data_IF_788472377883
#
_entry.id   IF_788472377883
#
_cell.length_a   1.000
_cell.length_b   1.000
_cell.length_c   1.000
_cell.angle_alpha   90.00
_cell.angle_beta   90.00
_cell.angle_gamma   90.00
#
_symmetry.space_group_name_H-M   'P 1'
#
loop_
_entity.id
_entity.type
_entity.pdbx_description
1 polymer ?
#
# COMPACT_ATOMS: atom_id res chain seq x y z
N UNK A 1 4.50 37.07 -9.43
CA UNK A 1 4.52 37.19 -7.61
C UNK A 1 5.00 36.27 -6.86
N UNK A 2 6.35 35.78 -6.37
CA UNK A 2 7.19 35.00 -6.28
C UNK A 2 6.82 34.80 -4.90
N UNK A 3 6.08 33.52 -4.24
CA UNK A 3 6.09 33.07 -3.20
C UNK A 3 6.96 31.80 -2.78
N UNK A 4 7.86 32.96 -1.78
CA UNK A 4 9.82 32.82 -1.52
C UNK A 4 8.80 31.37 0.05
N UNK A 5 8.84 29.75 -0.88
CA UNK A 5 8.87 29.04 0.46
C UNK A 5 10.49 29.23 1.09
N UNK A 6 10.38 29.75 1.88
CA UNK A 6 11.63 30.40 3.12
C UNK A 6 11.42 28.79 3.42
N UNK A 7 12.54 27.84 3.66
CA UNK A 7 13.03 26.96 3.69
C UNK A 7 14.02 27.11 5.41
N UNK A 8 13.22 26.76 6.22
CA UNK A 8 13.93 27.26 7.48
C UNK A 8 15.01 25.75 7.56
N UNK A 9 16.44 26.28 7.21
CA UNK A 9 17.24 25.45 7.53
C UNK A 9 17.40 25.36 9.33
N UNK A 10 16.24 24.55 10.43
CA UNK A 10 16.99 24.36 11.08
C UNK A 10 18.29 23.64 11.53
N UNK A 11 19.16 23.51 12.43
CA UNK A 11 20.43 22.96 12.55
C UNK A 11 19.88 21.59 12.58
N UNK A 12 20.11 19.90 12.40
CA UNK A 12 20.42 18.92 12.34
C UNK A 12 19.87 18.48 13.73
N UNK A 13 20.39 19.26 14.93
CA UNK A 13 20.45 19.35 16.58
C UNK A 13 18.90 19.86 16.34
N UNK A 14 17.98 20.82 16.29
CA UNK A 14 16.61 21.26 16.19
C UNK A 14 15.93 19.88 16.02
N UNK A 15 16.25 19.56 14.62
CA UNK A 15 15.37 18.51 14.02
C UNK A 15 14.91 17.48 14.50
N UNK A 16 16.44 16.57 15.14
CA UNK A 16 16.18 15.55 16.25
C UNK A 16 15.13 15.95 17.63
N UNK A 17 15.58 17.15 17.68
CA UNK A 17 14.77 17.96 18.77
C UNK A 17 13.26 17.94 19.06
N UNK A 18 12.82 18.50 17.63
CA UNK A 18 11.63 18.00 17.16
C UNK A 18 10.95 16.66 16.78
N UNK A 19 11.54 16.06 16.54
CA UNK A 19 11.39 14.73 16.56
C UNK A 19 11.02 13.89 17.78
N UNK A 20 11.92 14.41 18.74
CA UNK A 20 11.81 13.44 20.38
C UNK A 20 10.15 14.90 20.61
N UNK A 21 10.18 15.46 20.76
CA UNK A 21 9.18 16.34 21.35
C UNK A 21 7.77 15.75 20.87
N UNK A 22 7.95 15.23 19.39
CA UNK A 22 6.76 15.23 18.92
C UNK A 22 6.08 13.57 19.37
N UNK A 23 7.37 12.77 19.33
CA UNK A 23 6.67 11.66 19.71
C UNK A 23 6.39 11.58 21.17
N UNK A 24 7.17 12.20 21.89
CA UNK A 24 6.28 12.36 23.48
C UNK A 24 4.97 13.11 23.25
N UNK A 25 4.66 13.77 22.65
CA UNK A 25 3.16 14.22 22.51
C UNK A 25 2.42 13.17 22.59
N UNK A 26 2.61 12.20 21.33
CA UNK A 26 2.11 11.32 21.06
C UNK A 26 1.96 9.78 22.11
N UNK A 27 2.67 9.55 23.05
CA UNK A 27 2.95 9.11 24.30
C UNK A 27 4.52 7.91 23.69
N UNK A 28 4.67 8.21 22.70
CA UNK A 28 6.42 7.57 22.66
C UNK A 28 7.22 7.92 23.02
N UNK A 29 8.12 7.25 23.89
CA UNK A 29 9.59 7.39 25.05
C UNK A 29 10.42 7.35 23.43
N UNK A 30 10.81 8.58 22.90
CA UNK A 30 11.93 8.85 22.02
C UNK A 30 13.69 8.45 22.55
N UNK A 31 14.30 7.81 22.80
CA UNK A 31 15.68 8.41 22.64
C UNK A 31 16.32 9.14 21.66
N UNK A 32 17.27 9.71 21.70
CA UNK A 32 18.53 10.63 20.83
C UNK A 32 18.67 9.93 20.09
N UNK A 33 19.00 8.20 20.12
CA UNK A 33 19.80 7.44 19.57
C UNK A 33 18.55 7.28 17.90
N UNK A 34 17.17 7.09 18.33
CA UNK A 34 16.08 6.60 17.63
C UNK A 34 15.80 7.76 17.02
N UNK A 35 15.54 9.21 17.71
CA UNK A 35 15.00 10.44 16.71
C UNK A 35 16.40 10.84 15.92
N UNK A 36 17.64 10.47 15.82
CA UNK A 36 18.98 10.12 15.07
C UNK A 36 18.48 9.54 13.59
N UNK A 37 18.20 8.28 14.32
CA UNK A 37 18.17 7.14 13.22
C UNK A 37 17.26 7.36 12.06
N UNK A 38 15.87 8.45 12.37
CA UNK A 38 14.61 8.39 11.91
C UNK A 38 15.10 9.98 10.69
N UNK A 39 15.71 10.68 11.88
CA UNK A 39 16.17 11.52 10.74
C UNK A 39 17.49 11.60 9.90
N UNK A 40 18.34 10.56 10.22
CA UNK A 40 19.16 10.37 9.18
C UNK A 40 18.17 9.39 7.86
N UNK A 41 17.49 8.61 8.38
CA UNK A 41 16.39 7.78 7.18
C UNK A 41 15.98 8.55 5.96
N UNK A 42 15.14 9.86 7.09
CA UNK A 42 14.43 10.61 6.22
C UNK A 42 15.45 11.35 5.26
N UNK A 43 16.47 11.89 6.02
CA UNK A 43 17.33 13.03 5.08
C UNK A 43 17.96 12.40 3.89
N UNK A 44 18.28 10.85 3.93
CA UNK A 44 19.10 10.14 2.92
C UNK A 44 18.42 9.06 2.26
N UNK A 45 16.98 9.04 2.32
CA UNK A 45 15.58 8.20 1.93
C UNK A 45 16.32 6.57 1.89
N UNK A 46 16.84 6.48 2.96
CA UNK A 46 16.80 5.35 3.31
C UNK A 46 16.44 4.40 4.58
N UNK A 47 15.78 3.11 4.24
CA UNK A 47 14.84 2.60 5.31
C UNK A 47 15.77 1.80 6.25
N UNK A 48 14.96 1.77 7.73
CA UNK A 48 15.33 1.64 8.58
C UNK A 48 15.27 0.25 9.49
N UNK A 49 16.21 -0.18 9.52
CA UNK A 49 15.96 -2.07 10.56
C UNK A 49 15.89 -1.43 11.86
N UNK A 50 15.10 -2.14 12.48
CA UNK A 50 14.31 -2.23 13.94
C UNK A 50 14.63 -3.49 14.65
N UNK A 51 15.53 -4.02 15.12
CA UNK A 51 15.47 -5.40 16.11
C UNK A 51 15.24 -4.61 17.88
N UNK A 52 14.93 -5.77 18.40
CA UNK A 52 14.54 -6.12 19.62
C UNK A 52 14.03 -6.95 20.30
N UNK A 53 13.67 -7.24 21.53
CA UNK A 53 12.60 -8.87 21.86
C UNK A 53 10.77 -7.94 21.39
N UNK A 54 10.30 -9.35 21.50
CA UNK A 54 9.21 -8.82 21.71
C UNK A 54 8.07 -7.63 22.85
N UNK A 55 7.21 -6.59 22.71
CA UNK A 55 6.53 -6.06 23.18
C UNK A 55 7.72 -4.53 23.53
N UNK A 56 9.08 -4.41 23.11
CA UNK A 56 9.49 -3.18 23.02
C UNK A 56 9.57 -2.02 22.37
N UNK A 57 7.93 -2.00 21.55
CA UNK A 57 7.54 -0.72 20.85
C UNK A 57 7.80 -0.50 19.77
N UNK A 58 8.46 -1.72 19.23
CA UNK A 58 9.16 -1.70 17.31
C UNK A 58 7.78 -0.76 16.44
N UNK A 59 6.63 -1.93 16.92
CA UNK A 59 5.29 -0.89 15.96
C UNK A 59 5.15 0.36 15.87
N UNK A 60 4.82 0.51 17.56
CA UNK A 60 4.69 1.86 18.25
C UNK A 60 5.85 3.25 16.95
N UNK A 61 7.10 2.42 17.17
CA UNK A 61 7.68 3.06 16.41
C UNK A 61 7.35 3.70 15.09
N UNK A 62 6.65 2.73 14.56
CA UNK A 62 6.28 2.99 12.82
C UNK A 62 5.27 4.03 13.19
N UNK A 63 4.28 3.77 14.11
CA UNK A 63 3.02 4.63 13.85
C UNK A 63 3.20 5.69 14.42
N UNK A 64 4.34 6.05 15.65
CA UNK A 64 4.51 7.58 16.05
C UNK A 64 5.29 7.98 14.94
N UNK A 65 6.26 7.51 14.30
CA UNK A 65 6.91 7.92 12.76
C UNK A 65 6.23 8.55 11.97
N UNK A 66 4.78 7.74 11.54
CA UNK A 66 3.88 7.84 10.22
C UNK A 66 3.22 8.90 10.85
N UNK A 67 2.89 9.19 11.83
CA UNK A 67 2.42 10.15 12.78
C UNK A 67 2.73 11.32 12.14
N UNK A 68 4.09 11.59 13.24
CA UNK A 68 4.97 12.76 12.67
C UNK A 68 4.95 13.47 11.08
N UNK A 69 5.36 12.23 10.55
CA UNK A 69 5.08 12.84 9.04
C UNK A 69 3.83 12.82 8.15
N UNK A 70 3.03 13.12 9.31
CA UNK A 70 1.41 13.35 8.29
C UNK A 70 1.54 12.29 7.26
N UNK A 71 1.68 10.59 7.41
CA UNK A 71 1.65 10.17 6.08
C UNK A 71 1.09 8.97 6.84
N UNK A 72 -0.26 8.11 5.45
CA UNK A 72 -0.39 6.80 5.91
C UNK A 72 0.32 5.75 6.72
N UNK A 73 0.16 4.83 7.47
CA UNK A 73 1.00 3.71 7.63
C UNK A 73 0.42 2.45 7.10
N UNK A 74 1.31 2.68 6.65
CA UNK A 74 0.90 1.11 5.44
C UNK A 74 1.64 -0.35 6.04
N UNK A 75 1.26 -1.06 6.56
CA UNK A 75 1.46 -2.09 7.01
C UNK A 75 1.46 -3.73 6.55
N UNK A 76 2.80 -4.01 6.14
CA UNK A 76 3.04 -5.19 5.65
C UNK A 76 3.07 -6.67 6.72
N UNK A 77 2.50 -7.71 6.58
CA UNK A 77 3.18 -8.38 7.76
C UNK A 77 3.60 -9.94 7.14
N UNK A 78 4.89 -10.12 7.37
CA UNK A 78 5.33 -11.06 6.43
C UNK A 78 5.30 -12.56 6.84
N UNK A 79 4.85 -13.46 6.69
CA UNK A 79 4.16 -14.82 7.09
C UNK A 79 5.06 -15.93 6.16
N UNK A 80 5.85 -17.04 6.58
CA UNK A 80 5.70 -18.34 5.79
C UNK A 80 4.65 -18.69 4.66
N UNK A 81 5.50 -18.54 3.63
CA UNK A 81 4.75 -18.64 2.39
C UNK A 81 4.20 -17.00 1.18
N UNK A 82 4.50 -16.50 1.80
CA UNK A 82 4.28 -14.88 1.41
C UNK A 82 5.47 -14.48 0.31
N UNK A 83 4.56 -15.02 -0.86
CA UNK A 83 5.35 -14.16 -2.38
C UNK A 83 5.36 -13.11 -2.74
N UNK A 84 5.62 -13.01 -3.99
CA UNK A 84 5.35 -11.44 -4.69
C UNK A 84 4.34 -10.84 -5.24
N UNK A 85 3.79 -12.03 -5.58
CA UNK A 85 2.19 -11.74 -5.99
C UNK A 85 1.41 -11.70 -4.88
N UNK A 86 1.37 -12.40 -3.53
CA UNK A 86 0.39 -12.30 -2.63
C UNK A 86 0.73 -11.22 -1.66
N UNK A 87 1.89 -10.41 -2.04
CA UNK A 87 2.46 -9.19 -1.27
C UNK A 87 1.42 -8.08 -1.70
N UNK A 88 1.64 -8.12 -3.32
CA UNK A 88 0.94 -6.96 -4.23
C UNK A 88 -0.21 -6.94 -4.58
N UNK A 89 -0.99 -7.88 -4.67
CA UNK A 89 -2.49 -8.16 -4.86
C UNK A 89 -3.01 -9.56 -4.71
N UNK A 90 -4.65 -9.75 -4.47
CA UNK A 90 -5.05 -10.83 -4.24
C UNK A 90 -6.57 -10.63 -5.28
N UNK A 91 -6.69 -11.62 -6.00
CA UNK A 91 -7.67 -11.59 -6.49
C UNK A 91 -8.86 -11.95 -6.06
N UNK A 92 -9.89 -11.06 -6.30
CA UNK A 92 -11.53 -11.45 -5.51
C UNK A 92 -12.32 -12.50 -6.00
N UNK A 93 -11.94 -14.00 -5.94
CA UNK A 93 -12.98 -14.80 -6.77
C UNK A 93 -14.39 -14.85 -6.36
N UNK A 94 -14.54 -14.62 -5.37
CA UNK A 94 -15.76 -14.54 -4.84
C UNK A 94 -16.59 -13.50 -5.49
N UNK A 95 -15.79 -12.37 -6.19
CA UNK A 95 -16.85 -11.40 -6.61
C UNK A 95 -16.53 -12.16 -8.34
N UNK A 96 -15.60 -12.58 -8.83
CA UNK A 96 -15.28 -13.47 -10.06
C UNK A 96 -16.81 -14.07 -10.32
N UNK A 97 -16.79 -15.12 -8.97
CA UNK A 97 -17.88 -16.18 -9.36
C UNK A 97 -19.00 -15.30 -8.98
N UNK A 98 -19.92 -14.70 -8.40
CA UNK A 98 -20.61 -13.90 -8.86
C UNK A 98 -21.40 -13.09 -10.25
N UNK A 99 -20.19 -12.38 -10.55
CA UNK A 99 -20.53 -11.80 -11.68
C UNK A 99 -21.01 -12.67 -12.32
N UNK A 100 -19.65 -14.36 -12.53
CA UNK A 100 -20.55 -15.13 -13.49
C UNK A 100 -21.75 -15.55 -13.79
N UNK A 101 -22.24 -15.85 -12.14
CA UNK A 101 -23.37 -16.46 -11.96
C UNK A 101 -24.67 -14.98 -12.62
N UNK A 102 -24.26 -14.38 -12.18
CA UNK A 102 -25.31 -13.09 -12.70
C UNK A 102 -25.30 -12.78 -14.10
N UNK A 103 -24.00 -12.97 -14.89
CA UNK A 103 -23.89 -12.86 -16.46
C UNK A 103 -24.30 -14.47 -16.90
N UNK A 104 -24.34 -15.19 -16.07
CA UNK A 104 -24.80 -16.76 -17.03
C UNK A 104 -25.92 -16.55 -17.93
N UNK A 105 -27.02 -16.07 -17.74
CA UNK A 105 -28.15 -16.18 -18.58
C UNK A 105 -27.99 -15.36 -19.54
N UNK A 106 -27.47 -14.14 -19.76
CA UNK A 106 -27.47 -13.76 -20.49
C UNK A 106 -25.74 -13.71 -21.86
N UNK A 107 -25.09 -14.93 -21.18
CA UNK A 107 -23.86 -15.61 -22.02
C UNK A 107 -24.66 -16.55 -22.48
N UNK A 108 -25.32 -17.42 -22.06
CA UNK A 108 -26.50 -18.14 -22.64
C UNK A 108 -27.48 -17.94 -23.84
N UNK A 109 -27.90 -16.64 -23.39
CA UNK A 109 -28.82 -16.00 -25.10
C UNK A 109 -27.21 -15.43 -25.16
N UNK A 110 -26.42 -14.81 -25.31
CA UNK A 110 -25.30 -14.96 -26.77
C UNK A 110 -24.56 -15.88 -27.02
N UNK A 111 -24.39 -17.20 -26.48
CA UNK A 111 -24.14 -18.25 -27.32
C UNK A 111 -25.26 -18.85 -28.14
N UNK A 112 -26.34 -19.08 -27.65
CA UNK A 112 -27.83 -19.27 -28.48
C UNK A 112 -28.01 -18.42 -29.83
N UNK A 113 -27.77 -17.14 -29.85
CA UNK A 113 -27.80 -16.48 -30.72
C UNK A 113 -26.77 -16.52 -32.13
N UNK A 114 -25.20 -17.54 -31.75
CA UNK A 114 -24.14 -17.13 -32.62
C UNK A 114 -24.72 -18.24 -33.55
N UNK A 115 -24.67 -17.91 -34.81
CA UNK A 115 -24.60 -18.35 -36.02
C UNK A 115 -23.85 -19.65 -36.42
N UNK A 116 -22.21 -19.61 -35.72
CA UNK A 116 -21.57 -20.26 -35.80
C UNK A 116 -20.11 -20.44 -34.26
N UNK A 117 -19.81 -21.40 -34.40
CA UNK A 117 -18.57 -21.79 -33.08
C UNK A 117 -17.24 -20.62 -32.85
N UNK A 118 -17.24 -20.69 -34.00
CA UNK A 118 -16.38 -19.29 -34.48
C UNK A 118 -16.41 -18.19 -33.20
N UNK A 119 -18.14 -17.35 -33.78
CA UNK A 119 -18.58 -16.43 -33.62
C UNK A 119 -18.96 -16.14 -31.94
N UNK A 120 -19.70 -17.63 -31.58
CA UNK A 120 -19.29 -18.05 -30.07
C UNK A 120 -18.08 -17.92 -28.98
N UNK A 121 -16.73 -18.10 -29.45
CA UNK A 121 -15.75 -18.12 -29.15
C UNK A 121 -15.26 -16.94 -29.12
N UNK A 122 -15.12 -16.11 -30.23
CA UNK A 122 -14.96 -14.45 -30.20
C UNK A 122 -15.74 -13.86 -29.13
N UNK A 123 -17.04 -13.77 -29.04
CA UNK A 123 -17.64 -13.19 -28.14
C UNK A 123 -17.32 -13.72 -26.54
N UNK A 124 -16.91 -14.82 -26.87
CA UNK A 124 -16.50 -15.12 -25.14
C UNK A 124 -14.85 -14.48 -25.10
N UNK A 125 -14.30 -14.55 -25.64
CA UNK A 125 -12.99 -14.23 -25.50
C UNK A 125 -13.31 -12.28 -24.90
N UNK A 126 -14.09 -11.43 -25.34
CA UNK A 126 -14.46 -10.26 -24.94
C UNK A 126 -14.86 -10.07 -23.70
N UNK A 127 -15.38 -11.04 -22.84
CA UNK A 127 -15.55 -11.31 -21.87
C UNK A 127 -14.33 -11.97 -21.02
N UNK A 128 -13.57 -12.09 -21.55
CA UNK A 128 -12.23 -13.24 -20.76
C UNK A 128 -11.47 -11.75 -20.21
N UNK A 129 -11.55 -10.63 -20.60
CA UNK A 129 -11.13 -9.13 -20.66
C UNK A 129 -11.48 -8.20 -19.15
N UNK A 130 -12.78 -9.04 -19.51
CA UNK A 130 -13.68 -8.51 -18.39
C UNK A 130 -13.06 -8.70 -16.74
N UNK A 131 -13.08 -10.13 -16.87
CA UNK A 131 -12.67 -10.92 -15.78
C UNK A 131 -11.30 -10.84 -15.34
N UNK A 132 -10.42 -11.13 -15.97
CA UNK A 132 -8.94 -10.75 -15.73
C UNK A 132 -8.81 -8.85 -15.54
N UNK A 133 -9.70 -8.18 -15.50
CA UNK A 133 -9.29 -6.87 -15.38
C UNK A 133 -9.36 -6.79 -13.41
N UNK A 134 -8.22 -4.98 -13.80
CA UNK A 134 -8.20 -4.89 -12.51
C UNK A 134 -9.56 -4.46 -11.25
N UNK A 135 -10.18 -4.45 -11.88
CA UNK A 135 -11.83 -4.61 -11.26
C UNK A 135 -12.34 -5.82 -9.78
N UNK A 136 -11.18 -6.76 -10.42
CA UNK A 136 -11.27 -8.10 -9.56
C UNK A 136 -9.99 -7.99 -8.60
N UNK A 137 -9.27 -7.20 -8.84
CA UNK A 137 -7.77 -7.23 -7.67
C UNK A 137 -8.20 -6.22 -6.73
N UNK A 138 -7.98 -7.18 -5.31
CA UNK A 138 -7.15 -6.43 -4.39
C UNK A 138 -5.91 -6.09 -3.91
N UNK A 139 -5.84 -4.53 -4.36
CA UNK A 139 -4.39 -4.24 -4.26
C UNK A 139 -4.04 -4.28 -2.09
N UNK A 140 -3.00 -5.29 -2.31
CA UNK A 140 -2.13 -5.09 -0.86
C UNK A 140 -1.26 -4.44 -0.72
N UNK A 141 -0.26 -4.57 0.81
CA UNK A 141 0.25 -3.48 1.32
C UNK A 141 1.19 -3.03 0.38
N UNK A 142 1.98 -4.19 -0.17
CA UNK A 142 2.79 -3.16 -1.24
C UNK A 142 2.59 -2.43 -2.42
N UNK A 143 1.64 -3.40 -2.85
CA UNK A 143 1.15 -2.58 -4.19
C UNK A 143 0.12 -0.78 -3.75
N UNK A 144 -0.17 -0.83 -2.39
CA UNK A 144 -0.92 0.44 -1.94
C UNK A 144 -0.14 1.52 -1.61
N UNK A 145 1.58 1.37 -1.22
CA UNK A 145 2.70 1.83 -0.66
C UNK A 145 3.35 2.46 -2.15
N UNK A 146 3.13 1.73 -3.47
CA UNK A 146 4.12 2.49 -4.91
C UNK A 146 2.87 3.37 -5.29
N UNK A 147 1.69 3.13 -4.92
CA UNK A 147 0.76 3.76 -5.94
C UNK A 147 0.01 5.02 -4.79
N UNK A 148 0.38 4.97 -3.20
CA UNK A 148 0.34 6.34 -2.67
C UNK A 148 2.09 7.28 -2.93
N UNK A 149 2.69 6.39 -3.35
CA UNK A 149 4.11 7.59 -3.77
C UNK A 149 3.26 8.21 -5.12
N UNK A 150 2.77 7.63 -6.10
CA UNK A 150 2.44 7.94 -7.35
C UNK A 150 1.11 9.09 -7.70
N UNK A 151 0.87 9.21 -6.31
CA UNK A 151 -0.84 10.03 -6.36
C UNK A 151 -0.35 11.18 -5.85
N UNK A 152 0.53 11.80 -5.56
CA UNK A 152 0.92 13.34 -4.65
C UNK A 152 1.18 14.71 -5.73
#
# INVERSE_FOLDING_TARGET
>A
MSNNKTSSNGSAKDLIENIQSNFEKQGYICNTHIATAIFLSQSLGKPILVEGPPGVGKTELAKATAEWMEKPLIRLQCYEGLDEAKALYEWKYGKQLLYTQVLKDKLNQIISKADSLESSINNLNNFDDIFFSEKFLEPRPLLKAIDSENGS
#
